data_IF_892604512475
#
_entry.id   IF_892604512475
#
_cell.length_a   1.000
_cell.length_b   1.000
_cell.length_c   1.000
_cell.angle_alpha   90.00
_cell.angle_beta   90.00
_cell.angle_gamma   90.00
#
_symmetry.space_group_name_H-M   'P 1'
#
loop_
_entity.id
_entity.type
_entity.pdbx_description
1 polymer ?
#
# COMPACT_ATOMS: atom_id res chain seq x y z
N UNK A 1 1.47 -1.14 14.11
CA UNK A 1 2.88 -1.50 13.42
C UNK A 1 3.89 -0.35 14.08
N UNK A 2 4.48 -0.22 14.02
CA UNK A 2 5.34 1.16 14.33
C UNK A 2 5.62 1.55 13.15
N UNK A 3 5.33 2.80 13.47
CA UNK A 3 5.35 3.59 12.03
C UNK A 3 6.97 3.39 11.06
N UNK A 4 7.23 2.86 10.41
CA UNK A 4 8.98 3.36 9.90
C UNK A 4 8.95 3.54 8.24
N UNK A 5 9.94 4.06 7.74
CA UNK A 5 10.51 4.49 6.53
C UNK A 5 11.27 4.10 5.97
N UNK A 6 11.68 3.46 4.81
CA UNK A 6 12.60 3.37 4.28
C UNK A 6 13.50 3.64 3.33
N UNK A 7 14.01 4.72 3.08
CA UNK A 7 14.51 5.04 1.64
C UNK A 7 15.66 4.54 1.23
N UNK A 8 15.84 4.07 0.13
CA UNK A 8 17.26 3.55 -0.43
C UNK A 8 17.52 4.02 -1.80
N UNK A 9 18.53 4.85 -1.87
CA UNK A 9 19.09 5.05 -2.86
C UNK A 9 20.06 4.63 -3.37
N UNK A 10 20.73 4.66 -4.60
CA UNK A 10 21.28 4.12 -5.35
C UNK A 10 22.96 4.96 -5.24
N UNK A 11 22.91 6.20 -5.37
CA UNK A 11 23.89 6.88 -5.72
C UNK A 11 24.11 8.31 -4.53
N UNK A 12 24.94 7.73 -3.54
CA UNK A 12 25.31 8.43 -2.47
C UNK A 12 25.09 10.40 -2.70
N UNK A 13 25.57 10.67 -3.98
CA UNK A 13 25.29 12.25 -4.26
C UNK A 13 23.67 12.65 -3.96
N UNK A 14 22.87 12.00 -4.25
CA UNK A 14 21.66 11.98 -4.17
C UNK A 14 21.41 11.80 -2.79
N UNK A 15 21.73 11.18 -1.96
CA UNK A 15 21.39 10.81 -0.54
C UNK A 15 22.44 12.22 0.00
N UNK A 16 23.19 12.61 -0.38
CA UNK A 16 23.78 14.33 0.44
C UNK A 16 22.93 15.34 -0.30
N UNK A 17 22.59 15.63 -0.84
CA UNK A 17 21.36 16.78 -1.18
C UNK A 17 20.42 16.71 -0.13
N UNK A 18 20.28 15.69 0.71
CA UNK A 18 19.52 15.61 2.22
C UNK A 18 20.07 16.14 2.80
N UNK A 19 21.43 16.34 3.25
CA UNK A 19 21.64 16.53 4.06
C UNK A 19 21.44 18.07 4.70
N UNK A 20 21.25 18.56 5.95
CA UNK A 20 20.46 19.64 6.74
C UNK A 20 21.69 20.24 8.03
N UNK A 21 22.16 20.75 7.42
CA UNK A 21 23.34 21.56 9.14
C UNK A 21 22.21 21.71 10.64
N UNK A 22 22.80 20.88 11.39
CA UNK A 22 22.10 20.56 12.48
C UNK A 22 23.48 21.29 13.66
N UNK A 23 23.50 22.61 13.97
CA UNK A 23 24.46 23.06 15.11
C UNK A 23 24.55 22.45 16.34
N UNK A 24 23.63 21.51 16.79
CA UNK A 24 23.21 21.17 18.18
C UNK A 24 24.03 19.42 18.08
N UNK A 25 23.75 18.77 17.01
CA UNK A 25 24.40 17.70 17.02
C UNK A 25 26.01 17.72 16.83
N UNK A 26 26.48 16.49 17.56
CA UNK A 26 28.01 15.79 17.21
C UNK A 26 28.29 16.00 16.18
N UNK A 27 27.80 15.54 14.91
CA UNK A 27 27.42 15.28 13.61
C UNK A 27 27.51 16.88 12.80
N UNK A 28 27.11 17.39 13.20
CA UNK A 28 26.82 18.63 12.52
C UNK A 28 25.67 18.43 11.59
N UNK A 29 25.03 17.03 10.88
CA UNK A 29 24.97 16.74 10.00
C UNK A 29 23.59 15.76 10.13
N UNK A 30 22.41 15.99 9.49
CA UNK A 30 21.06 15.29 9.19
C UNK A 30 20.45 15.16 8.22
N UNK A 31 19.97 13.87 8.03
CA UNK A 31 19.24 13.22 6.85
C UNK A 31 17.58 13.89 7.32
N UNK A 32 17.05 14.08 8.48
CA UNK A 32 15.96 14.01 8.38
C UNK A 32 15.40 15.21 9.42
N UNK A 33 14.19 15.92 8.87
CA UNK A 33 13.34 16.69 9.53
C UNK A 33 12.86 16.25 10.81
N UNK A 34 12.82 15.24 11.36
CA UNK A 34 12.75 14.77 12.87
C UNK A 34 14.06 14.33 13.68
N UNK A 35 15.41 14.95 14.47
CA UNK A 35 16.54 14.41 15.29
C UNK A 35 16.68 13.59 15.99
N UNK A 36 15.78 12.55 16.36
CA UNK A 36 15.89 11.20 17.20
C UNK A 36 14.90 10.73 16.85
N UNK A 37 14.62 9.61 16.72
CA UNK A 37 14.04 8.59 15.87
C UNK A 37 13.61 6.92 16.84
N UNK A 38 12.63 6.40 17.13
CA UNK A 38 12.76 5.57 18.39
C UNK A 38 13.90 4.33 17.12
N UNK A 39 14.84 3.42 17.82
CA UNK A 39 15.22 2.75 17.21
C UNK A 39 14.28 1.29 17.34
N UNK A 40 12.91 0.83 18.30
CA UNK A 40 12.21 -0.06 18.23
C UNK A 40 11.85 -0.11 16.42
N UNK A 41 11.44 0.89 15.93
CA UNK A 41 11.09 0.73 14.16
C UNK A 41 12.37 -0.06 13.57
N UNK A 42 13.39 0.10 13.63
CA UNK A 42 13.90 0.03 13.04
C UNK A 42 14.56 -1.64 13.56
N UNK A 43 14.61 -1.97 14.81
CA UNK A 43 14.79 -3.04 15.21
C UNK A 43 13.44 -4.13 14.91
N UNK A 44 12.64 -3.84 14.70
CA UNK A 44 11.37 -4.30 14.10
C UNK A 44 11.19 -4.77 12.89
N UNK A 45 11.68 -3.57 11.98
CA UNK A 45 12.08 -4.10 10.76
C UNK A 45 12.82 -4.69 10.45
N UNK A 46 14.02 -5.00 11.08
CA UNK A 46 15.18 -5.83 10.87
C UNK A 46 14.87 -7.03 11.40
N UNK A 47 13.72 -7.57 12.39
CA UNK A 47 13.22 -9.01 12.91
C UNK A 47 12.59 -9.29 11.83
N UNK A 48 11.30 -8.47 11.38
CA UNK A 48 10.55 -9.12 10.36
C UNK A 48 11.17 -10.07 9.36
N UNK A 49 12.33 -8.86 8.51
CA UNK A 49 13.28 -9.14 7.15
C UNK A 49 14.21 -10.37 7.69
N UNK A 50 14.33 -10.21 8.76
CA UNK A 50 15.39 -11.32 9.35
C UNK A 50 14.77 -12.86 9.19
N UNK A 51 13.24 -12.40 9.97
CA UNK A 51 11.90 -14.10 10.11
C UNK A 51 11.68 -14.72 8.52
N UNK A 52 11.09 -13.54 8.19
CA UNK A 52 10.85 -13.73 6.92
C UNK A 52 11.72 -14.25 5.66
N UNK A 53 12.69 -13.33 5.66
CA UNK A 53 14.06 -13.35 4.36
C UNK A 53 13.79 -13.30 3.57
N UNK A 54 14.45 -13.59 2.62
CA UNK A 54 13.87 -12.82 0.85
C UNK A 54 12.73 -13.88 0.63
N UNK A 55 12.56 -15.13 0.88
CA UNK A 55 11.35 -16.33 0.37
C UNK A 55 10.30 -15.97 1.04
N UNK A 56 9.90 -15.58 2.28
CA UNK A 56 8.90 -15.20 2.58
C UNK A 56 8.42 -13.75 2.25
N UNK A 57 9.30 -12.75 2.48
CA UNK A 57 8.43 -11.42 1.54
C UNK A 57 8.51 -11.49 0.36
N UNK A 58 9.25 -12.14 -0.63
CA UNK A 58 7.92 -12.56 -1.96
C UNK A 58 7.20 -13.17 -1.61
N UNK A 59 7.01 -14.17 -0.96
CA UNK A 59 5.58 -15.22 -0.98
C UNK A 59 4.78 -13.75 -0.75
N UNK A 60 5.03 -13.25 0.31
CA UNK A 60 3.87 -12.17 0.65
C UNK A 60 3.28 -11.12 -0.01
N UNK A 61 4.78 -10.80 -0.66
CA UNK A 61 4.18 -9.77 -1.82
C UNK A 61 3.11 -10.33 -2.55
N UNK A 62 4.13 -11.16 -3.26
CA UNK A 62 3.00 -12.23 -4.25
C UNK A 62 1.71 -12.38 -4.32
N UNK A 63 1.10 -12.86 -2.45
CA UNK A 63 0.00 -12.83 -2.61
C UNK A 63 -0.68 -11.69 -2.66
N UNK A 64 -0.24 -10.24 -2.15
CA UNK A 64 -0.80 -9.30 -2.02
C UNK A 64 -1.19 -9.02 -3.76
N UNK A 65 -0.39 -8.86 -4.56
CA UNK A 65 -0.41 -8.47 -5.64
C UNK A 65 -1.34 -9.48 -6.81
N UNK A 66 -1.59 -11.11 -6.16
CA UNK A 66 -2.61 -11.78 -6.51
C UNK A 66 -3.97 -11.53 -6.48
N UNK A 67 -4.28 -10.93 -5.16
CA UNK A 67 -5.55 -10.37 -4.69
C UNK A 67 -5.78 -9.21 -5.30
N UNK A 68 -4.88 -8.07 -5.53
CA UNK A 68 -4.99 -7.07 -6.67
C UNK A 68 -5.62 -7.56 -7.58
N UNK A 69 -4.48 -8.08 -8.18
CA UNK A 69 -5.07 -8.44 -9.68
C UNK A 69 -6.89 -8.99 -9.66
N UNK A 70 -7.48 -9.91 -8.66
CA UNK A 70 -8.76 -10.74 -8.53
C UNK A 70 -9.72 -9.27 -8.23
N UNK A 71 -8.93 -8.40 -7.38
CA UNK A 71 -10.21 -7.20 -7.55
C UNK A 71 -9.87 -6.36 -8.46
N UNK A 72 -8.71 -6.30 -9.64
CA UNK A 72 -8.67 -5.85 -10.95
C UNK A 72 -9.87 -6.42 -11.69
N UNK A 73 -9.75 -7.58 -11.73
CA UNK A 73 -10.74 -8.66 -12.69
C UNK A 73 -12.16 -8.85 -12.62
N UNK A 74 -11.81 -8.31 -11.34
CA UNK A 74 -13.64 -8.58 -10.66
C UNK A 74 -14.62 -6.82 -10.78
N UNK A 75 -13.91 -6.02 -10.48
CA UNK A 75 -14.30 -4.76 -10.43
C UNK A 75 -14.27 -4.30 -12.38
N UNK A 76 -13.75 -5.13 -13.30
CA UNK A 76 -13.76 -4.72 -14.36
C UNK A 76 -14.94 -5.74 -15.49
N UNK A 77 -15.19 -6.79 -14.21
CA UNK A 77 -16.54 -7.38 -14.59
C UNK A 77 -17.53 -6.97 -14.19
N UNK A 78 -17.49 -6.13 -13.54
CA UNK A 78 -18.37 -5.00 -13.33
C UNK A 78 -19.04 -3.63 -13.62
N UNK A 79 -17.90 -3.69 -14.94
CA UNK A 79 -17.95 -2.63 -15.87
C UNK A 79 -17.11 -0.94 -15.34
N UNK A 80 -16.56 -1.56 -14.13
CA UNK A 80 -15.68 0.04 -13.56
C UNK A 80 -14.12 -0.44 -14.03
N UNK A 81 -13.94 0.71 -14.32
CA UNK A 81 -12.92 1.18 -15.48
C UNK A 81 -11.35 1.47 -14.44
N UNK A 82 -10.50 0.52 -14.62
CA UNK A 82 -9.36 0.99 -14.26
C UNK A 82 -8.67 1.97 -14.37
N UNK A 83 -7.73 2.74 -13.71
CA UNK A 83 -6.90 4.06 -13.83
C UNK A 83 -5.08 3.78 -14.40
N UNK A 84 -4.92 2.64 -13.60
CA UNK A 84 -3.76 2.44 -13.76
C UNK A 84 -3.16 0.92 -13.77
N UNK A 85 -2.25 0.37 -14.83
CA UNK A 85 -1.83 -1.17 -14.37
C UNK A 85 -1.07 -0.84 -13.35
N UNK A 86 -0.90 -1.50 -12.07
CA UNK A 86 -0.30 -1.73 -10.95
C UNK A 86 0.77 -2.49 -10.96
N UNK A 87 1.89 -1.94 -10.58
CA UNK A 87 3.00 -1.98 -10.28
C UNK A 87 3.24 -3.00 -8.67
N UNK A 88 2.68 -1.78 -7.67
CA UNK A 88 2.26 -2.60 -6.25
C UNK A 88 0.82 -3.08 -5.98
N UNK A 89 0.94 -3.23 -4.70
CA UNK A 89 -0.54 -3.41 -4.52
C UNK A 89 -1.92 -2.67 -4.46
N UNK A 90 -1.80 -1.79 -5.01
CA UNK A 90 -3.14 -0.78 -5.28
C UNK A 90 -3.74 -0.51 -6.26
N UNK A 91 -4.65 -0.75 -6.32
CA UNK A 91 -5.54 -1.23 -7.08
C UNK A 91 -6.60 0.30 -7.21
N UNK A 92 -6.80 1.28 -8.75
CA UNK A 92 -7.28 2.58 -8.65
C UNK A 92 -8.09 2.13 -9.64
N UNK A 93 -9.46 2.78 -9.60
CA UNK A 93 -10.29 3.35 -10.45
C UNK A 93 -10.84 3.68 -11.02
N UNK A 94 -11.79 4.26 -11.45
CA UNK A 94 -12.88 5.57 -11.96
C UNK A 94 -13.82 5.67 -10.22
N UNK A 95 -14.40 6.53 -10.12
CA UNK A 95 -15.15 7.22 -9.41
C UNK A 95 -16.29 6.07 -9.03
N UNK A 96 -16.50 5.25 -8.02
CA UNK A 96 -17.51 4.61 -7.77
C UNK A 96 -17.72 4.28 -6.10
N UNK A 97 -19.00 4.33 -6.04
CA UNK A 97 -19.53 3.90 -4.51
C UNK A 97 -19.47 2.67 -4.07
N UNK A 98 -18.87 2.73 -3.31
CA UNK A 98 -18.71 1.22 -2.54
C UNK A 98 -19.78 1.08 -1.88
N UNK A 99 -20.75 0.21 -1.78
CA UNK A 99 -21.28 -0.69 -0.04
C UNK A 99 -21.02 -0.47 1.09
N UNK A 100 -21.79 -0.46 1.93
CA UNK A 100 -21.35 -0.68 3.67
C UNK A 100 -21.50 -2.25 3.59
N UNK A 101 -20.75 -2.73 4.99
CA UNK A 101 -19.39 -1.61 5.65
C UNK A 101 -18.29 -1.44 5.27
N UNK A 102 -17.92 -1.55 3.41
CA UNK A 102 -16.91 -1.57 3.39
C UNK A 102 -16.21 -0.32 3.23
N UNK A 103 -15.02 -0.40 4.00
CA UNK A 103 -14.08 1.14 4.20
C UNK A 103 -13.39 1.14 2.78
N UNK A 104 -12.98 1.79 1.88
CA UNK A 104 -12.30 2.37 0.99
C UNK A 104 -11.67 4.03 0.55
N UNK A 105 -10.98 4.08 0.37
CA UNK A 105 -10.04 5.07 0.13
C UNK A 105 -10.09 5.91 -1.42
N UNK A 106 -10.54 7.26 -1.29
CA UNK A 106 -10.77 7.97 -2.66
C UNK A 106 -9.21 8.77 -2.55
N UNK A 107 -9.04 8.96 -4.06
CA UNK A 107 -8.14 9.77 -4.92
C UNK A 107 -8.27 11.63 -4.12
N UNK A 108 -7.79 12.75 -4.62
CA UNK A 108 -8.15 13.66 -4.43
C UNK A 108 -9.24 13.97 -5.60
N UNK A 109 -8.75 13.32 -6.80
CA UNK A 109 -9.29 13.33 -8.19
C UNK A 109 -10.60 12.74 -7.86
N UNK A 110 -11.19 11.84 -7.00
CA UNK A 110 -12.32 11.30 -6.31
C UNK A 110 -12.27 9.72 -7.06
N UNK A 111 -11.30 9.10 -7.61
CA UNK A 111 -10.92 7.77 -7.73
C UNK A 111 -10.87 6.91 -6.78
N UNK A 112 -11.54 5.89 -7.08
CA UNK A 112 -11.95 4.71 -5.99
C UNK A 112 -10.22 3.71 -5.61
N UNK A 113 -9.46 4.06 -4.67
CA UNK A 113 -8.54 3.34 -4.45
C UNK A 113 -8.67 1.96 -3.41
N UNK A 114 -8.32 0.66 -3.89
CA UNK A 114 -8.69 -0.41 -3.19
C UNK A 114 -6.51 -0.80 -3.01
N UNK A 115 -6.30 -1.05 -1.31
CA UNK A 115 -4.63 -1.38 -1.13
C UNK A 115 -5.33 -3.03 -0.53
N UNK A 116 -4.65 -3.83 -1.55
CA UNK A 116 -4.23 -4.98 -1.21
C UNK A 116 -3.19 -5.75 0.22
N UNK A 117 -3.45 -5.61 1.45
CA UNK A 117 -2.37 -5.30 2.30
C UNK A 117 -2.75 -7.22 2.65
N UNK A 118 -1.43 -7.78 3.06
CA UNK A 118 -1.46 -9.09 3.84
C UNK A 118 -2.58 -9.33 4.54
N UNK A 119 -3.38 -8.71 5.05
CA UNK A 119 -5.12 -9.44 6.04
C UNK A 119 -6.00 -9.14 4.68
N UNK A 120 -5.57 -8.49 4.09
CA UNK A 120 -6.74 -8.45 2.68
C UNK A 120 -6.34 -10.20 1.90
N UNK A 121 -7.26 -11.29 2.73
CA UNK A 121 -6.91 -12.53 1.65
C UNK A 121 -8.58 -12.95 0.66
N UNK A 122 -7.99 -13.72 0.46
CA UNK A 122 -8.80 -14.18 -1.17
C UNK A 122 -10.36 -14.20 -0.35
N UNK A 123 -10.26 -14.55 0.49
CA UNK A 123 -11.93 -14.64 1.10
C UNK A 123 -12.21 -13.41 1.33
N UNK A 124 -11.39 -12.30 2.03
CA UNK A 124 -12.23 -10.90 2.01
C UNK A 124 -12.15 -10.46 0.83
N UNK A 125 -11.28 -10.76 -0.52
CA UNK A 125 -11.78 -9.78 -1.78
C UNK A 125 -12.98 -10.89 -2.53
N UNK A 126 -13.69 -11.90 -2.47
CA UNK A 126 -14.44 -12.73 -2.67
C UNK A 126 -15.74 -12.15 -1.92
N UNK A 127 -15.70 -11.73 -0.95
CA UNK A 127 -16.76 -11.09 0.01
C UNK A 127 -17.10 -9.71 -0.43
N UNK A 128 -16.04 -8.43 -0.92
CA UNK A 128 -16.06 -7.49 -1.11
C UNK A 128 -16.82 -7.43 -2.55
N UNK A 129 -16.20 -8.35 -3.71
CA UNK A 129 -17.08 -8.57 -4.81
C UNK A 129 -18.40 -8.76 -4.83
N UNK A 130 -18.92 -10.01 -3.86
CA UNK A 130 -20.14 -10.52 -4.06
C UNK A 130 -21.00 -8.92 -3.49
N UNK A 131 -20.51 -8.75 -2.38
CA UNK A 131 -21.29 -7.67 -2.03
C UNK A 131 -21.33 -6.25 -3.06
N UNK A 132 -20.42 -5.84 -3.67
CA UNK A 132 -20.14 -5.40 -4.58
C UNK A 132 -21.26 -5.12 -6.21
N UNK A 133 -21.23 -6.53 -6.10
CA UNK A 133 -21.98 -7.18 -7.35
C UNK A 133 -23.28 -7.07 -6.93
N UNK A 134 -24.15 -7.14 -5.63
CA UNK A 134 -25.39 -7.00 -5.41
C UNK A 134 -25.62 -5.98 -5.26
N UNK A 135 -24.67 -4.69 -4.76
CA UNK A 135 -25.22 -3.66 -4.94
C UNK A 135 -25.08 -3.06 -6.46
N UNK A 136 -25.05 -3.07 -7.42
CA UNK A 136 -24.32 -2.65 -8.73
C UNK A 136 -25.18 -3.55 -9.77
N UNK A 137 -26.10 -4.21 -9.46
CA UNK A 137 -27.18 -4.96 -10.48
C UNK A 137 -28.39 -4.20 -10.68
N UNK A 138 -28.56 -3.69 -11.58
CA UNK A 138 -29.85 -2.50 -11.48
C UNK A 138 -31.03 -3.52 -12.03
N UNK A 139 -31.70 -2.98 -10.82
CA UNK A 139 -32.96 -3.73 -10.71
C UNK A 139 -33.77 -3.68 -11.68
N UNK A 140 -33.84 -4.85 -12.58
CA UNK A 140 -34.65 -5.36 -13.60
C UNK A 140 -35.89 -5.23 -13.02
N UNK A 141 -36.77 -4.47 -13.26
CA UNK A 141 -38.06 -4.20 -12.96
C UNK A 141 -38.68 -3.76 -14.31
#
# INVERSE_FOLDING_TARGET
TIPSGVLMVRDEKVFCNLLVETPYLTTKQAYSLTGTRPGASVAAAYAVMAYMGRRGMKALVSGCMENTRRVIEGMEAFGVQRRVTPDVNVATFEHVSVPSPWIVSYTRRGDLRIVCMPHVNRDVVEAFLSDFGESHVPDIN
#
